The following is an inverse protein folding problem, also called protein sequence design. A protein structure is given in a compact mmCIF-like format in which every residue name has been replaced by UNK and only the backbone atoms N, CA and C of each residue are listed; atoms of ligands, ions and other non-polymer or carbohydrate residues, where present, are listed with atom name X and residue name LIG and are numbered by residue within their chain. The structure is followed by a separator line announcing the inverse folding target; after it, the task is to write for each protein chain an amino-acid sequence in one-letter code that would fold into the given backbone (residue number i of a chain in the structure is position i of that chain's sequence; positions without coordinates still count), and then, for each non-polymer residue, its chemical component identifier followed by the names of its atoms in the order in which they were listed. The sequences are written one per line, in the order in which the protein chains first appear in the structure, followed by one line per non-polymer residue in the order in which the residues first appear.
data_IF_281327805807
#
_entry.id   IF_281327805807
#
_cell.length_a   1.000
_cell.length_b   1.000
_cell.length_c   1.000
_cell.angle_alpha   90.00
_cell.angle_beta   90.00
_cell.angle_gamma   90.00
#
_symmetry.space_group_name_H-M   'P 1'
#
loop_
_entity.id
_entity.type
_entity.pdbx_description
1 polymer ?
#
# COMPACT_ATOMS: atom_id res chain seq x y z
N UNK A 1 -2.12 -13.49 -26.23
CA UNK A 1 -2.96 -13.80 -25.78
C UNK A 1 -4.21 -13.02 -26.68
N UNK A 2 -5.23 -13.37 -27.30
CA UNK A 2 -6.15 -12.70 -27.63
C UNK A 2 -7.54 -13.02 -27.22
N UNK A 3 -7.47 -13.48 -26.43
CA UNK A 3 -9.31 -13.60 -25.44
C UNK A 3 -8.12 -14.22 -23.84
N UNK A 4 -9.03 -13.34 -23.25
CA UNK A 4 -8.66 -13.81 -21.37
C UNK A 4 -10.42 -14.12 -20.94
N UNK A 5 -10.32 -15.41 -20.58
CA UNK A 5 -11.94 -15.34 -19.73
C UNK A 5 -11.83 -15.77 -17.79
N UNK A 6 -12.77 -15.84 -17.88
CA UNK A 6 -13.36 -15.49 -16.34
C UNK A 6 -13.93 -16.98 -15.95
N UNK A 7 -13.81 -17.92 -15.23
CA UNK A 7 -14.35 -18.87 -15.43
C UNK A 7 -14.98 -19.26 -13.64
N UNK A 8 -15.98 -19.39 -13.66
CA UNK A 8 -16.68 -19.64 -12.21
C UNK A 8 -16.76 -21.55 -11.53
N UNK A 9 -16.03 -21.63 -10.10
CA UNK A 9 -16.24 -22.79 -9.83
C UNK A 9 -16.70 -23.07 -8.56
N UNK A 10 -17.50 -23.77 -7.82
CA UNK A 10 -18.17 -24.12 -6.43
C UNK A 10 -17.26 -23.76 -5.39
N UNK A 11 -18.25 -23.49 -4.12
CA UNK A 11 -18.02 -22.46 -3.51
C UNK A 11 -16.62 -23.14 -2.01
N UNK A 12 -16.74 -24.29 -1.94
CA UNK A 12 -16.29 -25.10 -1.12
C UNK A 12 -14.93 -24.41 -0.47
N UNK A 13 -14.15 -23.38 -1.46
CA UNK A 13 -13.27 -22.67 -0.37
C UNK A 13 -12.54 -21.07 -1.45
N UNK A 14 -12.01 -19.90 -0.53
CA UNK A 14 -12.19 -18.27 -1.53
C UNK A 14 -10.98 -18.60 -2.20
N UNK A 15 -10.72 -18.90 -3.35
CA UNK A 15 -9.76 -19.46 -3.96
C UNK A 15 -9.87 -18.82 -5.60
N UNK A 16 -8.57 -18.55 -6.08
CA UNK A 16 -8.54 -17.60 -7.28
C UNK A 16 -6.95 -18.51 -7.68
N UNK A 17 -7.12 -18.81 -9.13
CA UNK A 17 -5.82 -19.07 -9.96
C UNK A 17 -6.08 -18.44 -11.17
N UNK A 18 -4.81 -18.01 -11.65
CA UNK A 18 -4.18 -17.16 -12.79
C UNK A 18 -3.98 -18.45 -13.96
N UNK A 19 -4.10 -18.93 -15.04
CA UNK A 19 -3.72 -19.68 -15.86
C UNK A 19 -3.30 -18.96 -17.60
N UNK A 20 -2.53 -19.02 -18.02
CA UNK A 20 -2.30 -18.45 -19.39
C UNK A 20 -3.71 -18.61 -19.80
N UNK A 21 -4.47 -16.94 -20.00
CA UNK A 21 -5.71 -16.84 -20.78
C UNK A 21 -7.06 -17.23 -19.81
N UNK A 22 -6.94 -17.83 -18.59
CA UNK A 22 -8.16 -18.49 -18.52
C UNK A 22 -7.72 -18.34 -16.41
N UNK A 23 -8.67 -17.27 -16.23
CA UNK A 23 -8.48 -16.91 -14.85
C UNK A 23 -10.08 -17.75 -14.09
N UNK A 24 -10.02 -18.63 -13.47
CA UNK A 24 -11.14 -19.33 -12.51
C UNK A 24 -11.27 -18.80 -10.80
N UNK A 25 -12.21 -18.59 -10.73
CA UNK A 25 -12.60 -17.61 -9.22
C UNK A 25 -13.83 -18.33 -8.93
N UNK A 26 -13.25 -18.88 -7.75
CA UNK A 26 -14.29 -19.24 -6.81
C UNK A 26 -15.76 -18.50 -6.80
N UNK A 27 -17.39 -18.94 -6.65
CA UNK A 27 -18.53 -18.19 -6.12
C UNK A 27 -18.10 -17.33 -5.30
N UNK A 28 -17.83 -17.88 -3.93
CA UNK A 28 -17.41 -16.74 -2.80
C UNK A 28 -15.96 -15.83 -2.87
N UNK A 29 -15.46 -16.14 -4.27
CA UNK A 29 -14.19 -15.01 -4.55
C UNK A 29 -15.00 -13.61 -5.22
N UNK A 30 -15.80 -13.94 -6.09
CA UNK A 30 -16.44 -13.01 -6.83
C UNK A 30 -17.73 -12.63 -7.56
N UNK A 31 -18.41 -14.41 -7.20
CA UNK A 31 -19.50 -13.94 -8.36
C UNK A 31 -20.97 -13.63 -7.48
N UNK A 32 -20.75 -14.13 -6.08
CA UNK A 32 -21.99 -14.13 -5.02
C UNK A 32 -21.88 -12.91 -4.14
N UNK A 33 -20.81 -11.49 -4.66
CA UNK A 33 -20.17 -10.83 -4.01
C UNK A 33 -21.48 -9.70 -3.51
N UNK A 34 -21.62 -8.97 -2.98
CA UNK A 34 -22.83 -7.89 -2.86
C UNK A 34 -21.63 -6.64 -2.07
N UNK A 35 -21.90 -5.48 -3.97
CA UNK A 35 -20.87 -4.54 -3.33
C UNK A 35 -21.75 -3.12 -3.09
N UNK A 36 -21.91 -2.68 -2.19
CA UNK A 36 -22.71 -1.31 -2.34
C UNK A 36 -21.57 -0.30 -2.57
N UNK A 37 -21.73 0.50 -3.89
CA UNK A 37 -20.50 1.94 -3.84
C UNK A 37 -20.98 2.90 -3.71
N UNK A 38 -22.16 2.91 -2.96
CA UNK A 38 -21.94 4.15 -2.21
C UNK A 38 -21.97 3.89 -0.60
N UNK A 39 -21.59 2.38 -0.02
CA UNK A 39 -20.95 2.30 1.63
C UNK A 39 -19.55 2.60 1.20
N UNK A 40 -19.21 3.03 2.48
CA UNK A 40 -18.29 4.01 2.81
C UNK A 40 -17.06 2.41 3.34
N UNK A 41 -17.76 1.28 3.87
CA UNK A 41 -17.62 0.23 4.03
C UNK A 41 -16.86 -1.11 2.77
N UNK A 42 -17.61 -0.86 1.79
CA UNK A 42 -17.46 -1.98 1.11
C UNK A 42 -16.32 -1.63 0.13
N UNK A 43 -15.88 -3.03 0.31
CA UNK A 43 -14.72 -2.85 -0.85
C UNK A 43 -15.58 -3.86 -2.04
N UNK A 44 -14.88 -3.40 -3.50
CA UNK A 44 -15.30 -3.95 -4.60
C UNK A 44 -14.26 -5.43 -4.98
N UNK A 45 -14.17 -5.86 -3.63
CA UNK A 45 -12.92 -7.14 -3.98
C UNK A 45 -13.69 -8.19 -5.20
N UNK A 46 -14.30 -8.21 -5.57
CA UNK A 46 -14.48 -8.95 -7.00
C UNK A 46 -13.64 -8.34 -8.22
N UNK A 47 -13.96 -7.05 -8.41
CA UNK A 47 -12.96 -6.17 -8.94
C UNK A 47 -11.43 -5.99 -8.99
N UNK A 48 -11.35 -5.78 -7.76
CA UNK A 48 -9.83 -6.33 -6.74
C UNK A 48 -9.52 -7.44 -7.76
N UNK A 49 -10.06 -8.26 -7.20
CA UNK A 49 -9.29 -9.93 -7.36
C UNK A 49 -9.53 -10.34 -8.72
N UNK A 50 -10.04 -9.85 -9.63
CA UNK A 50 -10.08 -10.10 -11.17
C UNK A 50 -9.19 -9.31 -11.67
N UNK A 51 -8.72 -7.93 -11.34
CA UNK A 51 -8.06 -6.82 -12.18
C UNK A 51 -6.23 -7.74 -10.76
N UNK A 52 -5.80 -8.57 -10.05
CA UNK A 52 -4.93 -8.88 -9.59
C UNK A 52 -4.72 -10.19 -10.66
N UNK A 53 -5.95 -10.94 -10.85
CA UNK A 53 -5.35 -12.22 -11.28
C UNK A 53 -5.32 -12.03 -12.78
N UNK A 54 -5.73 -10.91 -13.50
CA UNK A 54 -5.27 -10.38 -14.84
C UNK A 54 -3.82 -9.59 -14.56
N UNK A 55 -3.47 -9.07 -13.42
CA UNK A 55 -2.27 -8.59 -13.63
C UNK A 55 -1.13 -9.79 -13.66
N UNK A 56 -1.13 -10.96 -13.33
CA UNK A 56 -0.42 -11.68 -13.35
C UNK A 56 -0.34 -13.02 -14.28
N UNK A 57 -1.12 -12.42 -15.40
CA UNK A 57 -0.51 -12.57 -16.64
C UNK A 57 0.59 -12.12 -17.11
N UNK A 58 0.91 -10.84 -16.67
CA UNK A 58 2.56 -10.28 -16.86
C UNK A 58 3.21 -11.04 -16.12
N UNK A 59 3.17 -10.82 -14.75
CA UNK A 59 3.42 -10.97 -13.16
C UNK A 59 3.57 -12.88 -12.88
N UNK A 60 4.88 -13.22 -13.39
CA UNK A 60 4.60 -14.47 -13.40
C UNK A 60 4.56 -15.53 -13.90
N UNK A 61 3.40 -14.85 -15.12
CA UNK A 61 2.94 -15.84 -16.77
C UNK A 61 3.94 -15.35 -17.85
N UNK A 62 4.07 -13.83 -17.85
CA UNK A 62 5.12 -13.48 -18.95
C UNK A 62 6.45 -13.39 -18.58
N UNK A 63 7.13 -12.69 -17.15
CA UNK A 63 8.19 -12.52 -16.41
C UNK A 63 7.77 -13.63 -14.88
N UNK A 64 8.62 -14.77 -15.81
CA UNK A 64 9.07 -15.92 -14.44
C UNK A 64 10.12 -15.44 -13.68
N UNK A 65 10.14 -15.25 -12.59
CA UNK A 65 11.45 -15.06 -11.84
C UNK A 65 12.12 -16.45 -10.95
N UNK A 66 13.58 -15.95 -11.04
CA UNK A 66 14.28 -17.13 -10.75
C UNK A 66 13.69 -17.99 -8.96
N UNK A 67 13.80 -19.19 -8.72
CA UNK A 67 13.50 -19.75 -7.47
C UNK A 67 14.48 -19.49 -6.59
N UNK A 68 14.31 -18.28 -5.93
CA UNK A 68 15.30 -17.89 -5.19
C UNK A 68 14.13 -17.27 -3.54
N UNK A 69 14.75 -17.63 -2.88
CA UNK A 69 14.18 -15.94 -1.64
C UNK A 69 13.87 -14.59 -2.25
N UNK A 70 12.51 -14.12 -1.99
CA UNK A 70 12.01 -13.18 -2.83
C UNK A 70 10.67 -13.16 -3.95
N UNK A 71 11.45 -14.50 -4.66
CA UNK A 71 10.70 -14.44 -5.84
C UNK A 71 9.70 -14.37 -5.94
N UNK A 72 8.32 -14.35 -4.93
CA UNK A 72 6.96 -14.34 -4.92
C UNK A 72 6.68 -12.68 -5.31
N UNK A 73 7.60 -12.08 -4.71
CA UNK A 73 7.74 -10.43 -4.68
C UNK A 73 7.34 -9.94 -6.37
N UNK A 74 8.12 -10.56 -7.13
CA UNK A 74 8.09 -10.08 -8.81
C UNK A 74 6.49 -11.09 -9.75
N UNK A 75 5.85 -11.63 -8.62
CA UNK A 75 4.68 -12.62 -8.97
C UNK A 75 3.63 -11.60 -8.22
N UNK A 76 3.42 -11.83 -7.06
CA UNK A 76 2.74 -11.66 -6.11
C UNK A 76 2.52 -10.26 -6.21
N UNK A 77 3.69 -9.71 -5.09
CA UNK A 77 3.44 -8.40 -4.95
C UNK A 77 3.30 -7.35 -6.23
N UNK A 78 3.66 -7.71 -7.58
CA UNK A 78 3.45 -6.98 -8.46
C UNK A 78 2.24 -6.70 -9.27
N UNK A 79 1.22 -8.07 -8.79
CA UNK A 79 0.02 -8.21 -9.24
C UNK A 79 -0.89 -7.77 -8.44
N UNK A 80 -0.66 -7.00 -7.07
CA UNK A 80 -1.31 -6.50 -5.99
C UNK A 80 -1.21 -5.10 -6.07
N UNK A 81 -0.04 -4.73 -6.44
CA UNK A 81 0.28 -3.25 -6.50
C UNK A 81 -0.50 -3.00 -7.96
N UNK A 82 -0.67 -3.63 -9.10
CA UNK A 82 -0.89 -3.44 -10.34
C UNK A 82 -2.48 -3.15 -10.41
N UNK A 83 -2.78 -4.40 -9.24
CA UNK A 83 -4.47 -4.18 -8.97
C UNK A 83 -4.78 -3.20 -8.28
N UNK A 84 -3.69 -2.49 -7.15
CA UNK A 84 -4.26 -1.55 -6.65
C UNK A 84 -4.37 0.01 -7.86
N UNK A 85 -3.42 -0.16 -8.28
CA UNK A 85 -3.22 1.00 -9.17
C UNK A 85 -4.65 1.18 -10.35
N UNK A 86 -5.29 0.17 -10.44
CA UNK A 86 -6.40 -0.22 -11.35
C UNK A 86 -8.08 0.27 -10.58
N UNK A 87 -7.79 -0.02 -9.08
CA UNK A 87 -8.88 0.45 -8.06
C UNK A 87 -8.47 1.67 -8.33
N UNK A 88 -7.51 2.22 -7.90
CA UNK A 88 -7.21 3.99 -8.27
C UNK A 88 -7.64 4.78 -8.95
N UNK A 89 -7.35 4.26 -10.60
CA UNK A 89 -8.14 4.57 -11.68
C UNK A 89 -9.17 4.56 -12.11
N UNK A 90 -10.20 3.69 -11.03
CA UNK A 90 -11.59 3.48 -11.18
C UNK A 90 -12.25 4.00 -10.49
N UNK A 91 -11.99 4.39 -8.99
CA UNK A 91 -12.28 4.72 -7.82
C UNK A 91 -11.62 6.11 -7.48
N UNK A 92 -11.00 6.36 -8.17
CA UNK A 92 -10.02 7.98 -7.40
C UNK A 92 -9.19 7.76 -6.01
N UNK A 93 -7.88 8.41 -6.05
CA UNK A 93 -7.07 8.22 -5.04
C UNK A 93 -7.62 8.13 -3.25
N UNK A 94 -9.20 9.14 -3.46
CA UNK A 94 -9.91 9.11 -1.83
C UNK A 94 -10.32 7.88 -1.37
N UNK A 95 -10.83 6.98 -2.76
CA UNK A 95 -11.03 5.94 -2.11
C UNK A 95 -10.34 5.35 -1.78
N UNK A 96 -8.75 5.27 -1.98
CA UNK A 96 -7.82 4.22 -1.92
C UNK A 96 -7.54 3.74 -0.47
N UNK A 97 -7.78 4.54 0.34
CA UNK A 97 -7.59 4.40 1.83
C UNK A 97 -8.06 3.34 2.63
N UNK A 98 -9.20 2.89 1.84
CA UNK A 98 -9.67 1.42 2.55
C UNK A 98 -9.22 0.93 1.94
N UNK A 99 -8.64 0.10 0.63
CA UNK A 99 -8.02 -1.15 0.48
C UNK A 99 -6.79 -0.98 1.03
N UNK A 100 -5.55 0.00 1.16
CA UNK A 100 -4.63 -0.15 1.98
C UNK A 100 -5.02 -0.23 3.44
N UNK A 101 -6.07 0.09 4.09
CA UNK A 101 -6.35 -0.21 5.40
C UNK A 101 -6.80 -0.96 5.36
N UNK A 102 -6.92 -2.18 4.77
CA UNK A 102 -7.68 -3.66 4.46
C UNK A 102 -6.38 -4.60 4.91
N UNK A 103 -5.44 -4.21 3.35
CA UNK A 103 -3.51 -4.91 3.14
C UNK A 103 -3.24 -4.34 4.67
N UNK A 104 -3.05 -3.57 5.21
CA UNK A 104 -2.46 -3.38 6.03
C UNK A 104 -2.93 -4.09 7.80
N UNK A 105 -4.15 -4.03 7.64
CA UNK A 105 -4.54 -4.71 8.72
C UNK A 105 -4.40 -6.63 8.79
N UNK A 106 -4.39 -7.20 7.52
CA UNK A 106 -4.80 -7.83 6.93
C UNK A 106 -3.10 -8.77 6.99
N UNK A 107 -2.20 -7.80 6.51
CA UNK A 107 -0.15 -7.89 7.34
C UNK A 107 -0.63 -8.11 8.51
N UNK A 108 -1.19 -7.28 9.34
CA UNK A 108 -0.47 -6.99 10.66
C UNK A 108 -1.42 -8.34 11.66
N UNK A 109 -2.59 -8.82 11.04
CA UNK A 109 -3.36 -9.97 11.27
C UNK A 109 -2.35 -11.28 10.89
N UNK A 110 -2.20 -11.14 9.64
CA UNK A 110 -0.49 -12.66 9.16
C UNK A 110 0.33 -12.75 9.89
N UNK A 111 0.90 -11.19 10.11
CA UNK A 111 2.09 -11.58 11.10
C UNK A 111 2.12 -11.90 12.16
N UNK A 112 0.67 -11.68 13.37
CA UNK A 112 0.89 -11.87 14.66
C UNK A 112 0.37 -13.24 14.50
N UNK A 113 0.02 -14.36 13.29
CA UNK A 113 -0.21 -15.68 13.07
C UNK A 113 1.19 -16.61 12.84
N UNK A 114 1.99 -15.93 12.35
CA UNK A 114 3.33 -15.94 11.69
C UNK A 114 3.73 -17.13 12.90
N UNK A 115 4.37 -18.60 12.52
CA UNK A 115 4.43 -19.32 13.16
C UNK A 115 6.69 -19.39 13.33
N UNK A 116 6.91 -18.55 11.96
CA UNK A 116 8.32 -18.98 11.51
C UNK A 116 8.93 -17.50 11.73
N UNK A 117 9.72 -17.23 11.34
CA UNK A 117 10.53 -16.40 11.36
C UNK A 117 9.71 -14.86 9.98
N UNK A 118 9.54 -13.81 10.55
CA UNK A 118 9.30 -13.23 9.58
C UNK A 118 10.55 -12.56 8.64
N UNK A 119 10.48 -12.55 7.42
CA UNK A 119 11.33 -11.67 6.79
C UNK A 119 11.18 -10.54 5.83
N UNK A 120 12.07 -9.91 5.56
CA UNK A 120 11.98 -8.43 4.81
C UNK A 120 11.34 -8.92 3.63
N UNK A 121 10.44 -8.06 2.63
CA UNK A 121 9.85 -8.07 1.62
C UNK A 121 10.54 -8.77 0.20
N UNK A 122 11.81 -8.46 0.21
CA UNK A 122 12.46 -8.77 -0.80
C UNK A 122 13.59 -9.94 -0.43
N UNK A 123 13.30 -11.00 1.03
CA UNK A 123 13.53 -11.79 0.95
C UNK A 123 12.82 -12.71 1.46
N UNK A 124 11.21 -12.58 1.44
CA UNK A 124 10.39 -13.84 2.14
C UNK A 124 10.68 -15.09 1.24
N UNK A 125 10.26 -16.01 2.13
CA UNK A 125 10.06 -17.33 2.12
C UNK A 125 8.49 -17.62 1.30
N UNK A 126 7.73 -17.28 0.86
CA UNK A 126 6.47 -17.63 0.11
C UNK A 126 5.57 -17.48 1.78
N UNK A 127 5.63 -16.21 2.29
CA UNK A 127 4.68 -15.80 3.61
C UNK A 127 3.83 -14.95 3.05
N UNK A 128 2.67 -15.32 2.89
CA UNK A 128 1.15 -15.04 2.20
C UNK A 128 1.39 -13.55 2.54
N UNK A 129 1.32 -12.95 3.79
CA UNK A 129 0.48 -11.88 4.53
C UNK A 129 1.61 -10.38 4.02
N UNK A 130 3.18 -11.04 4.13
CA UNK A 130 4.29 -10.28 3.13
C UNK A 130 4.58 -10.12 1.65
N UNK A 131 3.81 -10.83 0.66
CA UNK A 131 4.17 -11.02 -0.80
C UNK A 131 2.94 -10.27 -1.00
N UNK A 132 1.71 -10.67 -0.60
CA UNK A 132 0.21 -10.33 -0.69
C UNK A 132 -0.26 -9.13 -0.53
N UNK A 133 0.68 -8.70 0.91
CA UNK A 133 -0.05 -7.39 1.82
C UNK A 133 0.69 -6.31 1.58
N UNK A 134 2.21 -6.70 2.34
CA UNK A 134 3.18 -5.72 2.31
C UNK A 134 3.44 -5.22 1.25
N UNK A 135 3.77 -5.94 0.52
CA UNK A 135 3.80 -6.08 -1.42
C UNK A 135 3.02 -5.08 -1.97
N UNK A 136 1.85 -5.00 -1.94
CA UNK A 136 0.92 -4.33 -2.28
C UNK A 136 1.43 -2.56 -1.85
N UNK A 137 1.18 -2.67 -0.26
CA UNK A 137 1.79 -1.34 0.16
C UNK A 137 2.96 -0.68 -0.02
N UNK A 138 4.13 -1.37 -0.03
CA UNK A 138 5.22 -1.27 -0.45
C UNK A 138 5.45 -0.50 -1.79
N UNK A 139 4.84 -1.05 -2.91
CA UNK A 139 5.06 -0.46 -3.86
C UNK A 139 3.64 0.81 -4.32
N UNK A 140 2.75 1.04 -3.52
CA UNK A 140 1.97 1.92 -3.75
C UNK A 140 2.58 2.87 -2.92
N UNK A 141 3.01 3.02 -1.68
CA UNK A 141 3.53 4.16 -1.51
C UNK A 141 5.05 4.70 -2.05
N UNK A 142 5.69 3.86 -2.72
CA UNK A 142 6.81 4.05 -3.39
C UNK A 142 6.05 4.53 -4.76
N UNK A 143 5.53 3.88 -5.42
CA UNK A 143 4.31 5.20 -6.92
C UNK A 143 4.24 6.54 -6.58
N UNK A 144 4.05 6.94 -4.81
CA UNK A 144 2.92 7.98 -4.52
C UNK A 144 4.34 8.94 -4.00
N UNK A 145 5.53 8.14 -3.90
CA UNK A 145 6.71 9.44 -3.48
C UNK A 145 7.47 9.33 -4.39
N UNK A 146 7.50 8.20 -5.61
CA UNK A 146 8.39 9.00 -6.87
C UNK A 146 7.78 9.34 -8.21
N UNK A 147 6.44 8.80 -8.36
CA UNK A 147 5.14 8.81 -9.47
C UNK A 147 5.21 7.48 -9.89
N UNK A 148 4.16 7.28 -9.97
CA UNK A 148 3.67 6.12 -11.32
C UNK A 148 4.22 5.61 -12.20
N UNK A 149 4.74 6.93 -12.79
CA UNK A 149 5.22 6.59 -14.44
C UNK A 149 6.62 5.98 -13.92
N UNK A 150 7.15 6.77 -12.51
CA UNK A 150 8.83 6.24 -12.54
C UNK A 150 8.79 4.71 -11.92
N UNK A 151 7.99 4.03 -11.35
CA UNK A 151 7.95 2.51 -10.93
C UNK A 151 7.23 2.04 -11.76
N UNK A 152 6.62 2.19 -12.77
CA UNK A 152 5.83 1.51 -14.09
C UNK A 152 7.15 1.74 -15.03
N UNK A 153 8.04 2.82 -14.96
CA UNK A 153 8.75 2.80 -16.05
C UNK A 153 10.08 1.44 -15.57
N UNK A 154 10.67 1.19 -14.40
CA UNK A 154 10.79 -0.08 -13.88
C UNK A 154 10.25 -1.40 -14.09
N UNK A 155 9.18 -1.73 -13.79
CA UNK A 155 8.28 -2.91 -14.40
C UNK A 155 8.29 -3.19 -15.59
N UNK A 156 8.15 -2.03 -16.97
CA UNK A 156 8.09 -2.19 -18.01
C UNK A 156 9.77 -2.41 -18.31
N UNK A 157 10.57 -1.99 -17.70
CA UNK A 157 11.92 -2.17 -17.67
C UNK A 157 12.00 -3.90 -17.93
N UNK A 158 12.11 -3.96 -16.56
CA UNK A 158 12.06 -5.74 -16.47
C UNK A 158 10.95 -6.63 -17.72
N UNK A 159 9.97 -6.17 -17.86
CA UNK A 159 9.27 -6.82 -18.46
C UNK A 159 9.95 -7.29 -20.50
N UNK A 160 10.81 -5.90 -20.84
CA UNK A 160 11.42 -5.57 -22.21
C UNK A 160 12.77 -6.94 -21.57
N UNK A 161 13.12 -6.84 -20.81
CA UNK A 161 14.20 -7.79 -20.43
C UNK A 161 13.66 -9.10 -20.41
N UNK A 162 12.92 -9.23 -19.46
CA UNK A 162 12.75 -11.03 -19.42
C UNK A 162 11.44 -11.65 -19.87
N UNK A 163 10.81 -10.85 -20.42
CA UNK A 163 9.36 -11.40 -20.47
C UNK A 163 9.47 -12.57 -21.82
N UNK A 164 9.05 -13.79 -21.71
CA UNK A 164 8.84 -14.99 -22.50
C UNK A 164 10.16 -15.41 -22.75
N UNK A 165 11.09 -15.17 -21.91
CA UNK A 165 12.62 -15.44 -22.02
C UNK A 165 13.02 -16.81 -20.75
N UNK A 166 13.90 -17.47 -21.22
CA UNK A 166 14.39 -18.45 -20.17
C UNK A 166 15.53 -18.11 -19.33
N UNK A 167 16.47 -18.92 -18.79
CA UNK A 167 17.62 -18.34 -17.79
C UNK A 167 18.33 -17.58 -18.86
N UNK A 168 19.35 -16.39 -17.83
CA UNK A 168 19.46 -15.59 -16.54
C UNK A 168 17.57 -15.65 -16.36
N UNK A 169 17.01 -16.16 -15.19
CA UNK A 169 15.94 -15.32 -14.89
C UNK A 169 15.35 -14.79 -13.46
N UNK A 170 14.86 -13.19 -14.00
CA UNK A 170 15.71 -11.82 -12.67
C UNK A 170 14.99 -12.51 -10.86
N UNK A 171 15.56 -11.81 -10.21
CA UNK A 171 15.49 -12.31 -8.94
C UNK A 171 15.15 -11.07 -7.77
N UNK A 172 14.64 -10.85 -7.09
CA UNK A 172 13.97 -9.79 -6.40
C UNK A 172 15.00 -8.42 -6.15
N UNK A 173 16.32 -8.86 -6.64
CA UNK A 173 17.42 -7.78 -6.79
C UNK A 173 17.21 -7.12 -8.21
N UNK A 174 16.81 -7.58 -9.02
CA UNK A 174 16.24 -6.80 -10.01
C UNK A 174 15.43 -6.20 -10.10
N UNK A 175 14.40 -6.41 -9.20
CA UNK A 175 13.24 -5.03 -9.12
C UNK A 175 13.85 -3.93 -8.08
N UNK A 176 15.13 -4.54 -6.83
CA UNK A 176 15.00 -3.72 -6.00
C UNK A 176 16.25 -2.89 -6.47
N UNK A 177 16.83 -3.25 -7.09
CA UNK A 177 18.00 -2.36 -7.76
C UNK A 177 17.43 -1.48 -8.71
N UNK A 178 16.78 -2.15 -9.77
CA UNK A 178 16.04 -0.99 -10.71
C UNK A 178 15.08 -0.25 -10.13
N UNK A 179 14.39 -0.25 -8.84
CA UNK A 179 14.09 0.86 -7.95
C UNK A 179 14.67 1.74 -7.72
N UNK A 180 15.75 1.29 -7.16
CA UNK A 180 16.98 1.88 -6.40
C UNK A 180 17.50 2.82 -7.28
N UNK A 181 18.17 2.98 -8.44
CA UNK A 181 18.31 3.40 -9.69
C UNK A 181 17.61 4.84 -9.71
N UNK A 182 16.42 4.23 -9.98
CA UNK A 182 15.70 6.05 -10.33
C UNK A 182 15.03 6.27 -8.84
N UNK A 183 15.45 6.34 -7.74
CA UNK A 183 14.76 6.43 -6.38
C UNK A 183 15.56 7.90 -5.96
N UNK A 184 15.46 9.08 -5.68
CA UNK A 184 15.89 10.55 -5.66
C UNK A 184 16.43 10.29 -4.53
N UNK A 185 17.87 10.71 -4.12
CA UNK A 185 18.73 10.43 -3.13
C UNK A 185 17.89 10.63 -1.46
N UNK A 186 17.49 12.10 -1.55
CA UNK A 186 16.61 12.13 -0.40
C UNK A 186 15.63 11.13 -0.06
N UNK A 187 14.67 10.33 -0.67
CA UNK A 187 13.56 9.16 -0.80
C UNK A 187 14.64 7.76 -1.01
N UNK A 188 16.09 7.52 -1.16
CA UNK A 188 16.68 6.37 -1.22
C UNK A 188 16.88 5.57 -0.03
N UNK A 189 16.29 5.76 1.70
CA UNK A 189 15.79 5.40 2.25
C UNK A 189 14.52 4.08 2.65
N UNK A 190 13.63 4.82 1.59
CA UNK A 190 12.33 3.87 1.28
C UNK A 190 12.45 2.65 0.47
N UNK A 191 14.06 2.61 -0.14
CA UNK A 191 14.12 1.21 -1.05
C UNK A 191 14.45 0.29 0.19
N UNK A 192 15.41 0.52 1.44
CA UNK A 192 15.77 -0.10 2.18
C UNK A 192 14.37 -0.61 3.28
N UNK A 193 14.31 0.43 3.74
CA UNK A 193 12.66 0.42 4.52
C UNK A 193 11.47 -0.64 4.10
N UNK A 194 11.25 -0.68 2.93
CA UNK A 194 10.27 -0.94 2.71
C UNK A 194 10.27 -2.83 1.49
N UNK A 195 11.62 -3.30 0.94
CA UNK A 195 12.08 -4.00 1.35
C UNK A 195 13.13 -5.11 1.59
N UNK A 196 14.39 -3.83 2.07
CA UNK A 196 15.14 -5.02 3.06
C UNK A 196 15.38 -5.04 4.62
N UNK A 197 14.51 -4.13 4.82
CA UNK A 197 13.98 -4.23 6.69
C UNK A 197 12.57 -4.28 6.71
N UNK A 198 12.53 -4.52 7.97
CA UNK A 198 11.01 -5.05 8.58
C UNK A 198 10.57 -3.50 9.62
N UNK A 199 10.06 -3.11 8.59
CA UNK A 199 10.21 -1.08 9.63
C UNK A 199 8.52 -1.14 9.62
N UNK A 200 8.16 -0.17 11.03
CA UNK A 200 7.03 -0.09 11.11
C UNK A 200 6.51 1.43 11.62
N UNK A 201 5.90 1.95 11.64
CA UNK A 201 5.22 3.64 12.10
C UNK A 201 4.57 3.44 13.15
N UNK A 202 4.58 4.44 14.11
CA UNK A 202 3.54 4.46 14.97
C UNK A 202 3.42 6.39 14.93
N UNK A 203 2.60 6.40 14.06
CA UNK A 203 1.82 7.96 13.89
C UNK A 203 0.54 7.84 14.94
N UNK A 204 0.59 9.09 14.91
CA UNK A 204 -1.15 9.53 15.93
C UNK A 204 -1.32 10.99 15.83
N UNK A 205 -2.62 10.73 15.66
CA UNK A 205 -3.40 12.31 16.00
C UNK A 205 -2.89 12.91 17.48
N UNK A 206 -2.59 13.69 18.02
CA UNK A 206 -3.06 13.92 19.51
C UNK A 206 -3.90 15.08 19.90
N UNK A 207 -3.94 16.25 19.05
CA UNK A 207 -5.25 16.80 19.05
C UNK A 207 -5.01 17.78 17.08
N UNK A 208 -6.51 17.93 17.02
CA UNK A 208 -7.27 18.88 16.14
C UNK A 208 -8.07 19.84 16.07
N UNK A 209 -7.66 21.51 16.26
CA UNK A 209 -8.44 22.60 16.34
C UNK A 209 -8.64 23.49 15.14
N UNK A 210 -10.08 23.55 14.94
CA UNK A 210 -9.98 24.43 13.97
C UNK A 210 -10.58 25.75 14.26
N UNK A 211 -10.10 26.81 13.53
CA UNK A 211 -10.30 28.47 13.80
C UNK A 211 -11.19 29.04 12.65
N UNK A 212 -12.22 29.76 12.21
CA UNK A 212 -12.69 30.39 11.48
C UNK A 212 -11.89 31.45 11.19
N UNK A 213 -11.46 31.46 9.87
CA UNK A 213 -10.83 32.82 9.64
C UNK A 213 -11.27 33.89 9.09
N UNK A 214 -11.63 35.24 8.60
CA UNK A 214 -11.56 36.16 8.27
C UNK A 214 -11.94 36.52 6.33
N UNK A 215 -11.43 35.63 5.86
CA UNK A 215 -11.31 35.47 4.69
C UNK A 215 -12.70 34.13 4.38
N UNK A 216 -12.97 33.52 5.40
CA UNK A 216 -14.37 32.46 5.05
C UNK A 216 -13.74 31.15 4.95
N UNK A 217 -12.02 30.91 5.05
CA UNK A 217 -11.68 29.67 5.30
C UNK A 217 -11.14 29.41 6.57
N UNK A 218 -11.36 27.86 6.83
CA UNK A 218 -11.14 27.31 7.99
C UNK A 218 -9.81 27.10 8.51
N UNK A 219 -8.74 27.45 9.16
CA UNK A 219 -7.85 27.00 9.66
C UNK A 219 -7.90 25.89 10.77
N UNK A 220 -6.91 25.08 10.66
CA UNK A 220 -7.07 23.48 11.54
C UNK A 220 -5.57 23.47 11.89
N UNK A 221 -5.46 23.08 13.59
CA UNK A 221 -4.10 23.26 13.85
C UNK A 221 -3.81 21.40 13.91
N UNK A 222 -3.29 20.96 13.61
CA UNK A 222 -2.81 19.83 14.51
C UNK A 222 -1.49 19.50 15.26
N UNK A 223 -1.89 18.63 16.15
CA UNK A 223 -0.70 18.33 16.90
C UNK A 223 -0.54 16.64 16.66
N UNK A 224 0.68 16.26 16.11
CA UNK A 224 0.87 14.86 15.77
C UNK A 224 1.70 13.87 16.35
N UNK A 225 2.18 12.94 16.63
CA UNK A 225 3.12 12.48 16.97
C UNK A 225 4.03 11.62 16.21
N UNK A 226 4.79 11.07 15.85
CA UNK A 226 4.83 10.63 14.66
C UNK A 226 6.86 9.22 15.45
N UNK A 227 6.50 8.11 14.55
CA UNK A 227 7.44 7.17 15.33
C UNK A 227 8.03 5.68 14.61
N UNK A 228 8.86 5.60 14.37
CA UNK A 228 8.83 4.37 13.22
C UNK A 228 10.31 3.23 13.88
N UNK A 229 10.03 2.30 13.77
CA UNK A 229 10.77 1.23 14.50
C UNK A 229 11.12 0.21 13.64
N UNK A 230 12.44 -0.24 13.42
CA UNK A 230 12.65 -1.20 12.55
C UNK A 230 12.44 -2.63 13.93
N UNK A 231 12.30 -3.83 13.27
CA UNK A 231 12.66 -5.58 13.48
C UNK A 231 13.52 -5.73 13.22
N UNK A 232 14.77 -6.36 14.32
CA UNK A 232 16.04 -7.00 14.25
C UNK A 232 15.86 -8.45 14.16
N UNK A 233 16.67 -8.96 13.37
CA UNK A 233 17.08 -10.39 13.22
C UNK A 233 16.50 -11.05 14.44
N UNK A 234 16.82 -10.80 15.70
CA UNK A 234 16.56 -11.45 16.59
C UNK A 234 14.78 -11.81 16.65
N UNK A 235 14.27 -10.68 16.12
CA UNK A 235 12.65 -10.18 16.33
C UNK A 235 12.57 -9.04 17.75
N UNK A 236 13.41 -8.32 17.68
CA UNK A 236 12.98 -7.22 19.08
C UNK A 236 12.79 -5.92 17.73
N UNK A 237 11.86 -5.48 18.43
CA UNK A 237 11.51 -3.87 18.09
C UNK A 237 12.37 -2.90 18.44
N UNK A 238 13.14 -1.95 17.54
CA UNK A 238 13.75 -1.39 18.22
C UNK A 238 13.51 0.41 17.41
N UNK A 239 13.75 1.42 17.62
CA UNK A 239 13.63 2.46 17.24
C UNK A 239 14.24 3.17 16.32
N UNK A 240 13.83 3.78 15.17
CA UNK A 240 14.71 4.40 14.31
C UNK A 240 14.50 6.11 14.75
N UNK A 241 15.67 6.51 13.85
CA UNK A 241 15.46 7.53 13.66
C UNK A 241 14.82 8.49 12.91
N UNK A 242 13.96 9.28 12.60
CA UNK A 242 12.69 9.65 11.83
C UNK A 242 13.89 10.26 10.62
N UNK A 243 13.56 10.31 9.38
CA UNK A 243 13.57 11.12 8.19
C UNK A 243 12.88 10.89 7.38
N UNK A 244 11.55 11.22 7.28
CA UNK A 244 10.91 10.44 6.44
C UNK A 244 9.38 11.60 6.00
N UNK A 245 9.16 11.40 4.78
CA UNK A 245 8.23 12.23 4.09
C UNK A 245 6.82 11.62 4.56
N UNK A 246 5.96 12.32 5.50
CA UNK A 246 4.93 11.73 5.72
C UNK A 246 3.77 12.83 5.67
N UNK A 247 2.51 12.46 5.03
CA UNK A 247 1.58 13.58 5.19
C UNK A 247 0.50 13.72 5.78
N UNK A 248 0.29 14.93 6.28
CA UNK A 248 -0.45 15.39 6.93
C UNK A 248 -2.03 15.87 6.28
N UNK A 249 -3.30 15.62 7.35
CA UNK A 249 -4.48 16.20 5.86
C UNK A 249 -5.81 16.18 7.25
N UNK A 250 -6.06 17.03 6.65
CA UNK A 250 -7.94 17.41 7.03
C UNK A 250 -9.43 16.66 6.03
N UNK A 251 -10.27 15.81 6.67
CA UNK A 251 -11.29 15.47 6.13
C UNK A 251 -12.62 16.48 6.02
N UNK A 252 -13.42 16.69 5.48
CA UNK A 252 -14.91 16.98 6.05
C UNK A 252 -15.34 15.83 7.20
N UNK A 253 -16.73 16.10 7.16
CA UNK A 253 -17.69 14.85 8.20
C UNK A 253 -17.64 13.90 7.38
N UNK A 254 -18.01 13.38 5.88
CA UNK A 254 -18.18 12.49 5.29
C UNK A 254 -17.48 11.71 5.08
N UNK A 255 -15.47 12.39 5.55
CA UNK A 255 -14.43 11.67 5.19
C UNK A 255 -13.45 11.55 4.34
N UNK A 256 -14.27 12.89 2.86
CA UNK A 256 -13.60 13.15 2.34
C UNK A 256 -12.44 13.86 2.16
N UNK A 257 -11.03 14.35 1.45
CA UNK A 257 -10.49 15.13 1.84
C UNK A 257 -10.56 16.02 1.53
N UNK A 258 -10.22 17.26 2.78
CA UNK A 258 -10.23 18.46 2.09
C UNK A 258 -8.98 18.73 1.83
N UNK A 259 -7.56 18.27 2.56
CA UNK A 259 -6.14 18.99 2.28
C UNK A 259 -5.38 17.47 2.46
N UNK A 260 -4.18 17.54 1.40
CA UNK A 260 -2.69 16.71 2.03
C UNK A 260 -2.34 17.22 1.62
N UNK A 261 -1.02 17.38 2.77
CA UNK A 261 0.39 18.01 2.89
C UNK A 261 1.16 16.83 3.13
N UNK A 262 2.84 16.81 2.51
CA UNK A 262 3.64 16.28 3.03
C UNK A 262 4.48 16.99 3.28
N UNK A 263 5.10 16.46 4.40
CA UNK A 263 6.33 17.07 5.22
C UNK A 263 7.93 16.50 5.85
N UNK A 264 8.57 16.61 5.44
CA UNK A 264 9.85 16.08 5.92
C UNK A 264 9.37 16.04 7.45
N UNK A 265 9.49 14.98 7.89
CA UNK A 265 9.46 15.05 9.86
C UNK A 265 10.69 13.94 10.15
N UNK A 266 11.48 14.89 10.72
CA UNK A 266 12.75 14.70 11.66
C UNK A 266 12.90 14.24 13.40
N UNK A 267 11.27 14.49 13.70
CA UNK A 267 11.14 14.35 14.57
C UNK A 267 9.76 14.19 15.13
N UNK A 268 9.49 13.30 16.78
CA UNK A 268 8.58 12.93 17.01
C UNK A 268 7.37 13.50 17.37
N UNK A 269 7.15 14.69 18.14
CA UNK A 269 6.53 15.61 18.09
C UNK A 269 6.38 16.54 16.81
N UNK A 270 5.14 16.81 16.55
CA UNK A 270 4.63 17.31 15.31
C UNK A 270 3.65 18.63 15.62
N UNK A 271 3.70 19.64 15.12
CA UNK A 271 2.69 20.73 15.35
C UNK A 271 2.76 21.71 14.10
N UNK A 272 1.25 21.42 13.23
CA UNK A 272 1.31 21.93 12.14
C UNK A 272 -0.19 22.83 11.64
N UNK A 273 -0.15 23.79 10.98
CA UNK A 273 -1.42 24.75 10.87
C UNK A 273 -2.20 24.36 9.18
N UNK A 274 -2.84 23.55 9.04
CA UNK A 274 -3.38 23.35 7.76
C UNK A 274 -4.19 24.55 6.94
N UNK A 275 -4.95 25.15 6.10
CA UNK A 275 -5.60 25.81 5.87
C UNK A 275 -6.58 24.92 4.85
N UNK A 276 -8.17 24.83 5.02
CA UNK A 276 -9.43 24.14 4.08
C UNK A 276 -9.95 25.18 3.85
N UNK A 277 -11.05 24.58 2.59
CA UNK A 277 -12.32 25.21 1.51
C UNK A 277 -13.35 24.48 1.99
N UNK A 278 -13.54 24.32 3.23
CA UNK A 278 -14.56 23.43 4.11
C UNK A 278 -14.95 23.32 5.36
N UNK A 279 -16.09 22.41 6.06
CA UNK A 279 -15.95 22.18 7.53
C UNK A 279 -15.43 21.41 7.26
N UNK A 280 -14.23 21.00 8.15
CA UNK A 280 -13.48 20.34 8.98
C UNK A 280 -13.86 19.07 9.58
N UNK A 281 -14.00 17.62 9.72
CA UNK A 281 -14.84 16.74 10.05
C UNK A 281 -13.70 15.97 11.06
N UNK A 282 -12.52 15.10 10.11
CA UNK A 282 -11.52 15.14 10.92
C UNK A 282 -9.79 15.11 10.82
N UNK A 283 -8.69 15.36 11.31
CA UNK A 283 -7.50 16.02 11.51
C UNK A 283 -6.55 14.98 11.41
N UNK A 284 -5.17 15.07 10.91
CA UNK A 284 -4.01 13.71 11.81
C UNK A 284 -3.48 13.70 10.46
N UNK A 285 -2.31 12.62 10.95
CA UNK A 285 -1.18 12.33 9.94
C UNK A 285 -1.37 11.13 9.56
N UNK A 286 -0.54 10.84 8.24
CA UNK A 286 -0.69 9.52 7.31
C UNK A 286 -2.68 9.55 7.58
N UNK A 287 -2.91 10.30 6.86
CA UNK A 287 -4.72 10.28 7.00
C UNK A 287 -5.00 8.62 5.95
N UNK A 288 -4.40 9.11 4.84
CA UNK A 288 -5.01 7.56 3.72
C UNK A 288 -4.66 6.10 4.47
N UNK A 289 -3.85 5.63 5.03
CA UNK A 289 -3.12 4.76 5.78
C UNK A 289 -2.11 3.94 4.68
N UNK A 290 -1.21 4.98 3.97
CA UNK A 290 0.35 5.01 3.00
C UNK A 290 1.29 4.01 3.77
N UNK A 291 1.51 4.58 5.34
CA UNK A 291 2.81 3.97 6.29
C UNK A 291 2.12 2.33 6.77
N UNK A 292 2.85 1.38 6.46
CA UNK A 292 2.62 0.27 7.81
C UNK A 292 3.06 0.41 8.86
N UNK A 293 1.56 0.92 9.74
CA UNK A 293 1.66 1.65 11.14
C UNK A 293 0.86 0.93 12.27
N UNK A 294 1.28 0.45 13.14
CA UNK A 294 0.75 -0.58 13.98
C UNK A 294 -0.32 -0.71 14.25
N UNK A 295 -1.06 0.72 14.86
CA UNK A 295 -2.22 1.32 14.98
C UNK A 295 -3.07 2.17 14.48
N UNK A 296 -3.05 2.49 13.01
CA UNK A 296 -3.57 3.20 11.99
C UNK A 296 -5.21 3.91 11.76
N UNK A 297 -5.97 3.51 13.08
CA UNK A 297 -7.29 3.80 13.78
C UNK A 297 -6.88 5.02 14.59
N UNK A 298 -5.76 5.42 15.22
CA UNK A 298 -5.06 6.61 15.91
C UNK A 298 -4.47 7.54 14.63
N UNK A 299 -4.01 7.39 13.52
CA UNK A 299 -4.21 8.71 12.71
C UNK A 299 -4.80 9.91 12.85
N UNK A 300 -5.97 9.75 12.68
CA UNK A 300 -6.98 10.44 12.52
C UNK A 300 -7.58 11.12 14.13
N UNK A 301 -7.97 11.78 14.40
CA UNK A 301 -9.04 12.49 15.27
C UNK A 301 -10.04 13.70 14.88
N UNK A 302 -11.32 13.47 15.86
CA UNK A 302 -12.53 14.39 15.25
C UNK A 302 -12.19 16.08 15.32
N UNK A 303 -12.17 16.59 14.44
CA UNK A 303 -11.08 18.20 14.83
C UNK A 303 -12.51 18.95 15.64
N UNK A 304 -12.06 19.66 16.55
CA UNK A 304 -12.62 20.43 17.88
C UNK A 304 -12.78 21.91 17.07
N UNK A 305 -14.57 22.05 17.22
CA UNK A 305 -14.38 23.32 16.01
C UNK A 305 -15.01 24.34 16.88
N UNK A 306 -14.01 25.43 17.39
CA UNK A 306 -14.18 26.69 17.88
C UNK A 306 -14.50 27.67 17.25
#
# INVERSE_FOLDING_TARGET
LRELRIAEYPRTVRNTQSFPGLIPLSESAAFIARVDPGSPKDLDYPFYVSARETARQWWGQQLVGADTRGATVLTESLAEYTALMVMRRTYGADKMRRFLRHDQEAYLIGRAQEQEKELPLAHNENQRYIHQRKGGLALYLLQDMLGEDVVNGVLRGLLRQYAYRGAPYPTASSLVDGLRAVTPKDKAYLIDDLFESIVFYENRAASAVARRRPDGKVEVTIDAHAGKLSMTDGGEERPMPLNDYIEFGVDDRNGNPLVRERRLVTQAVQQLTLVVDGVPGRAGIDPDNKLIDRKPNDNMLPVDNQ
#
